data_IF_491502062469
#
_entry.id   IF_491502062469
#
_cell.length_a   1.000
_cell.length_b   1.000
_cell.length_c   1.000
_cell.angle_alpha   90.00
_cell.angle_beta   90.00
_cell.angle_gamma   90.00
#
_symmetry.space_group_name_H-M   'P 1'
#
loop_
_entity.id
_entity.type
_entity.pdbx_description
1 polymer ?
#
# COMPACT_ATOMS: atom_id res chain seq x y z
N UNK A 1 6.11 28.15 -32.22
CA UNK A 1 7.45 28.08 -31.23
C UNK A 1 6.82 27.29 -30.15
N UNK A 2 7.39 25.87 -30.48
CA UNK A 2 6.83 24.81 -29.56
C UNK A 2 7.41 24.60 -28.23
N UNK A 3 6.64 24.92 -27.02
CA UNK A 3 7.64 25.10 -25.82
C UNK A 3 7.91 23.26 -25.86
N UNK A 4 9.54 23.54 -25.73
CA UNK A 4 10.04 22.32 -25.34
C UNK A 4 9.16 21.92 -23.93
N UNK A 5 8.86 20.60 -24.15
CA UNK A 5 8.86 19.65 -22.40
C UNK A 5 10.32 19.72 -21.39
N UNK A 6 10.35 20.20 -20.74
CA UNK A 6 11.57 20.77 -20.12
C UNK A 6 11.29 18.96 -19.29
N UNK A 7 12.40 18.04 -19.45
CA UNK A 7 12.23 16.39 -19.06
C UNK A 7 12.72 16.81 -17.60
N UNK A 8 11.64 16.80 -16.77
CA UNK A 8 11.48 16.82 -15.48
C UNK A 8 12.33 15.20 -14.84
N UNK A 9 13.13 14.79 -15.47
CA UNK A 9 13.91 13.59 -15.01
C UNK A 9 14.95 13.82 -14.72
N UNK A 10 15.04 13.83 -13.19
CA UNK A 10 15.85 13.48 -12.31
C UNK A 10 17.12 12.71 -12.00
N UNK A 11 18.12 12.58 -12.32
CA UNK A 11 19.16 11.40 -12.60
C UNK A 11 19.59 10.85 -11.35
N UNK A 12 19.70 12.24 -10.26
CA UNK A 12 19.82 11.77 -8.76
C UNK A 12 18.88 10.90 -8.00
N UNK A 13 17.56 11.24 -8.57
CA UNK A 13 16.34 10.07 -7.93
C UNK A 13 16.06 9.12 -8.81
N UNK A 14 16.62 8.61 -9.84
CA UNK A 14 16.25 7.37 -10.62
C UNK A 14 17.58 6.10 -10.06
N UNK A 15 16.93 4.92 -10.11
CA UNK A 15 17.28 3.42 -10.06
C UNK A 15 16.79 2.61 -10.66
N UNK A 16 17.70 1.73 -10.88
CA UNK A 16 17.16 0.47 -11.46
C UNK A 16 16.82 -0.44 -10.64
N UNK A 17 15.55 -1.14 -10.69
CA UNK A 17 15.37 -2.80 -10.07
C UNK A 17 15.13 -3.36 -11.05
N UNK A 18 15.98 -4.76 -11.17
CA UNK A 18 15.43 -5.78 -11.89
C UNK A 18 14.35 -6.77 -11.37
N UNK A 19 13.25 -6.60 -11.73
CA UNK A 19 12.38 -7.33 -11.49
C UNK A 19 12.37 -8.76 -12.05
N UNK A 20 12.28 -10.20 -11.13
CA UNK A 20 12.16 -11.07 -11.27
C UNK A 20 10.43 -11.59 -11.93
N UNK A 21 11.00 -12.75 -12.95
CA UNK A 21 9.95 -13.13 -13.34
C UNK A 21 9.83 -14.18 -13.16
N UNK A 22 8.96 -15.09 -12.66
CA UNK A 22 9.44 -16.56 -11.89
C UNK A 22 10.51 -17.29 -10.94
N UNK A 23 10.46 -18.92 -11.22
CA UNK A 23 11.18 -19.13 -9.79
C UNK A 23 13.02 -19.14 -9.70
N UNK A 24 13.65 -18.34 -10.64
CA UNK A 24 14.66 -18.36 -11.07
C UNK A 24 15.14 -17.68 -9.81
N UNK A 25 16.30 -18.72 -9.08
CA UNK A 25 17.09 -17.98 -7.92
C UNK A 25 18.17 -17.48 -8.10
N UNK A 26 18.62 -16.65 -9.07
CA UNK A 26 19.38 -15.73 -9.13
C UNK A 26 20.42 -14.81 -8.24
N UNK A 27 21.51 -15.65 -7.03
CA UNK A 27 21.39 -14.77 -5.84
C UNK A 27 22.22 -13.52 -5.73
N UNK A 28 23.06 -13.50 -6.90
CA UNK A 28 23.52 -12.14 -7.37
C UNK A 28 22.82 -11.09 -7.63
N UNK A 29 23.27 -9.50 -8.17
CA UNK A 29 23.37 -8.68 -8.91
C UNK A 29 23.92 -9.62 -10.35
N UNK A 30 23.37 -10.37 -11.23
CA UNK A 30 24.11 -11.00 -12.21
C UNK A 30 24.85 -10.06 -12.64
N UNK A 31 26.47 -10.92 -12.79
CA UNK A 31 27.41 -9.99 -13.46
C UNK A 31 27.23 -9.91 -14.96
N UNK A 32 25.99 -9.32 -15.59
CA UNK A 32 25.28 -8.99 -16.87
C UNK A 32 24.14 -7.42 -17.12
N UNK A 33 24.37 -6.72 -15.61
CA UNK A 33 23.62 -5.20 -15.84
C UNK A 33 24.15 -4.98 -16.66
N UNK A 34 23.38 -3.89 -17.80
CA UNK A 34 23.78 -3.54 -18.94
C UNK A 34 24.10 -1.96 -17.71
N UNK A 35 24.76 -0.94 -18.79
CA UNK A 35 25.24 0.31 -18.04
C UNK A 35 23.99 1.52 -18.41
N UNK A 36 23.12 1.86 -17.76
CA UNK A 36 21.85 2.66 -17.82
C UNK A 36 22.66 3.65 -17.65
N UNK A 37 22.24 4.49 -18.52
CA UNK A 37 22.72 5.83 -18.49
C UNK A 37 21.14 7.03 -18.87
N UNK A 38 20.86 7.95 -18.22
CA UNK A 38 19.77 8.59 -18.74
C UNK A 38 20.10 10.30 -18.00
N UNK A 39 19.83 11.02 -19.24
CA UNK A 39 20.86 12.55 -19.40
C UNK A 39 22.46 12.08 -19.22
N UNK A 40 22.94 11.21 -19.93
CA UNK A 40 24.56 10.95 -19.98
C UNK A 40 25.40 10.36 -18.53
N UNK A 41 24.47 10.44 -17.34
CA UNK A 41 24.30 10.28 -16.20
C UNK A 41 24.34 8.71 -15.56
N UNK A 42 24.87 8.10 -14.60
CA UNK A 42 24.66 6.52 -14.25
C UNK A 42 23.93 6.22 -13.82
N UNK A 43 23.17 5.10 -14.20
CA UNK A 43 22.10 4.93 -12.97
C UNK A 43 22.44 3.80 -12.16
N UNK A 44 22.74 3.59 -10.68
CA UNK A 44 22.89 2.52 -9.83
C UNK A 44 21.55 1.37 -9.85
N UNK A 45 22.42 0.08 -10.31
CA UNK A 45 21.59 -0.46 -9.62
C UNK A 45 20.99 -0.77 -8.57
N UNK A 46 19.49 -1.26 -7.53
CA UNK A 46 19.36 -1.44 -6.63
C UNK A 46 18.34 -2.71 -6.54
N UNK A 47 18.29 -3.34 -4.86
CA UNK A 47 17.36 -4.29 -5.47
C UNK A 47 16.00 -4.06 -4.35
N UNK A 48 16.37 -3.22 -3.86
CA UNK A 48 15.20 -2.28 -3.11
C UNK A 48 15.14 -0.63 -3.38
N UNK A 49 14.24 -0.09 -3.65
CA UNK A 49 13.75 1.33 -3.86
C UNK A 49 12.61 2.08 -3.16
N UNK A 50 12.67 3.09 -3.08
CA UNK A 50 11.61 3.96 -2.13
C UNK A 50 11.16 4.86 -3.55
N UNK A 51 10.13 4.73 -3.84
CA UNK A 51 9.58 5.68 -5.28
C UNK A 51 8.11 5.93 -4.79
N UNK A 52 8.11 7.29 -4.62
CA UNK A 52 6.30 8.15 -3.74
C UNK A 52 6.39 7.12 -2.78
N UNK A 53 6.77 7.37 -1.52
CA UNK A 53 6.59 6.50 -0.44
C UNK A 53 6.36 4.75 -0.92
N UNK A 54 6.77 4.23 -1.42
CA UNK A 54 6.12 2.94 -1.58
C UNK A 54 7.62 2.17 -2.16
N UNK A 55 7.92 1.19 -1.05
CA UNK A 55 9.35 0.70 -1.22
C UNK A 55 9.45 -0.72 -1.92
N UNK A 56 9.92 -0.64 -3.28
CA UNK A 56 9.79 -1.72 -4.06
C UNK A 56 10.77 -2.58 -4.01
N UNK A 57 10.38 -4.16 -3.91
CA UNK A 57 11.59 -5.12 -3.98
C UNK A 57 11.35 -5.93 -5.05
N UNK A 58 13.17 -6.21 -5.20
CA UNK A 58 13.14 -6.73 -6.45
C UNK A 58 12.01 -8.44 -6.89
N UNK A 59 11.87 -8.99 -6.16
CA UNK A 59 10.04 -10.04 -5.97
C UNK A 59 8.98 -9.13 -6.07
N UNK A 60 8.78 -8.17 -6.21
CA UNK A 60 7.36 -7.13 -5.72
C UNK A 60 6.49 -7.98 -4.43
N UNK A 61 7.42 -8.32 -3.72
CA UNK A 61 6.19 -8.93 -2.16
C UNK A 61 5.79 -8.14 -1.60
N UNK A 62 6.80 -6.37 -1.43
CA UNK A 62 6.15 -5.56 -0.90
C UNK A 62 6.22 -5.66 1.04
N UNK A 63 7.07 -6.67 1.22
CA UNK A 63 7.33 -7.16 3.00
C UNK A 63 7.52 -6.16 3.53
N UNK A 64 8.95 -5.41 3.11
CA UNK A 64 9.37 -4.17 4.35
C UNK A 64 8.60 -2.77 3.69
N UNK A 65 7.36 -2.69 2.53
CA UNK A 65 6.42 -1.56 2.65
C UNK A 65 5.47 -1.97 3.62
N UNK A 66 4.71 -3.45 3.61
CA UNK A 66 3.90 -3.51 4.34
C UNK A 66 4.18 -3.35 5.55
N UNK A 67 5.41 -4.17 6.32
CA UNK A 67 5.86 -3.83 7.20
C UNK A 67 6.32 -2.22 8.05
N UNK A 68 6.51 -1.62 7.15
CA UNK A 68 6.55 0.04 7.56
C UNK A 68 5.09 0.45 7.86
N UNK A 69 3.92 0.18 6.39
CA UNK A 69 2.51 0.90 6.71
C UNK A 69 2.19 -0.06 8.01
N UNK A 70 2.08 -0.71 8.26
CA UNK A 70 1.64 -1.75 9.85
C UNK A 70 2.21 -1.02 10.69
N UNK A 71 3.38 -0.59 10.70
CA UNK A 71 4.17 0.20 11.79
C UNK A 71 3.83 1.77 12.09
N UNK A 72 3.48 1.98 11.39
CA UNK A 72 2.92 3.73 10.53
C UNK A 72 1.10 3.75 11.25
N UNK A 73 0.47 2.61 10.98
CA UNK A 73 -0.81 2.40 11.49
C UNK A 73 -1.17 2.04 13.00
N UNK A 74 -0.20 0.97 13.43
CA UNK A 74 0.38 1.00 15.13
C UNK A 74 0.07 1.96 15.58
N UNK A 75 1.46 3.21 14.83
CA UNK A 75 1.76 4.27 15.53
C UNK A 75 0.32 5.13 15.96
N UNK A 76 -0.35 5.18 14.61
CA UNK A 76 -1.64 6.36 14.12
C UNK A 76 -2.51 5.41 15.13
N UNK A 77 -2.80 4.35 15.76
CA UNK A 77 -3.71 3.57 16.52
C UNK A 77 -3.66 3.79 17.87
N UNK A 78 -2.47 3.85 18.29
CA UNK A 78 -1.86 4.20 20.03
C UNK A 78 -2.14 5.59 19.90
N UNK A 79 -1.67 6.50 19.55
CA UNK A 79 -2.06 7.85 19.30
C UNK A 79 -3.44 8.07 19.65
N UNK A 80 -4.49 7.65 19.18
CA UNK A 80 -5.47 7.76 19.13
C UNK A 80 -6.46 6.96 19.70
N UNK A 81 -5.66 5.88 20.27
CA UNK A 81 -6.44 5.27 21.62
C UNK A 81 -7.29 5.28 22.21
N UNK A 82 -7.32 6.68 23.53
CA UNK A 82 -8.02 7.53 24.09
C UNK A 82 -9.70 7.70 23.29
N UNK A 83 -9.47 7.87 22.14
CA UNK A 83 -10.84 8.05 21.24
C UNK A 83 -11.42 6.56 21.04
N UNK A 84 -10.54 5.82 20.28
CA UNK A 84 -10.86 4.36 19.51
C UNK A 84 -11.49 3.38 20.42
N UNK A 85 -10.76 3.52 21.56
CA UNK A 85 -10.67 2.09 22.43
C UNK A 85 -12.16 2.07 23.22
N UNK A 86 -12.23 1.20 24.06
CA UNK A 86 -13.47 0.63 24.32
C UNK A 86 -13.95 1.44 25.43
N UNK A 87 -12.93 2.60 26.31
CA UNK A 87 -13.43 3.42 27.37
C UNK A 87 -13.97 4.67 26.69
N UNK A 88 -13.72 5.11 25.45
CA UNK A 88 -14.36 5.69 24.65
C UNK A 88 -15.78 6.11 24.76
N UNK A 89 -16.31 7.28 24.95
CA UNK A 89 -17.86 7.42 25.01
C UNK A 89 -18.12 8.07 23.34
N UNK A 90 -17.17 8.10 22.66
CA UNK A 90 -17.47 8.24 21.42
C UNK A 90 -18.83 7.58 20.60
N UNK A 91 -19.34 8.22 19.88
CA UNK A 91 -20.52 6.86 19.24
C UNK A 91 -19.27 5.90 18.30
N UNK A 92 -20.05 5.11 17.87
CA UNK A 92 -19.73 3.91 16.92
C UNK A 92 -19.52 4.21 15.59
N UNK A 93 -20.16 5.39 14.89
CA UNK A 93 -19.99 5.83 13.76
C UNK A 93 -18.95 6.99 13.72
N UNK A 94 -18.71 7.79 14.75
CA UNK A 94 -17.45 8.57 14.97
C UNK A 94 -16.23 7.97 15.05
N UNK A 95 -16.23 7.36 16.03
CA UNK A 95 -15.10 6.12 15.92
C UNK A 95 -14.44 5.70 14.73
N UNK A 96 -15.49 4.77 13.59
CA UNK A 96 -15.84 4.71 12.56
C UNK A 96 -15.17 5.94 11.59
N UNK A 97 -15.83 6.49 11.71
CA UNK A 97 -15.22 7.85 10.40
C UNK A 97 -13.09 8.58 10.96
N UNK A 98 -12.82 8.24 12.17
CA UNK A 98 -11.85 8.37 12.63
C UNK A 98 -10.93 7.60 11.62
N UNK A 99 -10.90 5.91 12.09
CA UNK A 99 -10.61 5.01 11.93
C UNK A 99 -10.56 5.01 9.94
N UNK A 100 -11.52 5.21 9.45
CA UNK A 100 -11.14 5.72 7.74
C UNK A 100 -10.29 6.32 7.32
N UNK A 101 -10.88 7.83 8.12
CA UNK A 101 -9.45 9.06 7.75
C UNK A 101 -7.70 8.62 8.14
N UNK A 102 -6.91 8.41 9.30
CA UNK A 102 -6.28 7.90 9.78
C UNK A 102 -5.63 7.02 9.56
N UNK A 103 -5.93 5.77 10.01
CA UNK A 103 -5.59 4.50 10.24
C UNK A 103 -5.85 3.89 8.51
N UNK A 104 -7.01 3.96 8.47
CA UNK A 104 -7.61 2.69 7.25
C UNK A 104 -6.56 3.56 5.63
N UNK A 105 -6.41 4.88 5.51
CA UNK A 105 -5.77 6.17 4.48
C UNK A 105 -4.47 5.49 4.71
N UNK A 106 -3.96 5.60 5.92
CA UNK A 106 -2.43 5.17 6.07
C UNK A 106 -2.10 3.08 5.42
N UNK A 107 -2.97 2.78 5.36
CA UNK A 107 -2.96 1.26 5.18
C UNK A 107 -3.30 1.21 4.18
N UNK A 108 -3.61 1.85 2.92
CA UNK A 108 -4.43 2.12 1.79
C UNK A 108 -3.91 2.77 0.77
N UNK A 109 -2.91 3.70 1.03
CA UNK A 109 -2.88 4.54 0.32
C UNK A 109 -2.46 4.09 -1.10
N UNK A 110 -0.93 2.88 -1.42
CA UNK A 110 -0.73 2.87 -2.50
C UNK A 110 -1.10 1.43 -2.63
N UNK A 111 -2.90 1.55 -2.31
CA UNK A 111 -3.60 -0.13 -2.76
C UNK A 111 -3.02 -0.43 -4.06
N UNK A 112 -3.70 0.37 -5.12
CA UNK A 112 -3.21 -0.48 -6.53
C UNK A 112 -1.65 -0.94 -6.81
N UNK A 113 -1.33 -0.51 -6.03
CA UNK A 113 0.53 -1.38 -6.38
C UNK A 113 0.51 -2.27 -5.61
N UNK A 114 -0.26 -2.56 -4.33
CA UNK A 114 0.39 -3.65 -3.17
C UNK A 114 -0.91 -4.60 -3.08
N UNK A 115 -2.07 -4.29 -4.05
CA UNK A 115 -3.17 -4.84 -3.58
C UNK A 115 -3.32 -6.39 -3.85
N UNK A 116 -2.64 -7.02 -4.66
CA UNK A 116 -2.17 -8.47 -5.56
C UNK A 116 -1.06 -8.85 -4.67
N UNK A 117 -0.43 -8.14 -3.49
CA UNK A 117 0.37 -8.87 -2.63
C UNK A 117 0.52 -10.38 -1.83
N UNK A 118 0.87 -11.21 -1.87
CA UNK A 118 1.02 -12.36 -0.70
C UNK A 118 -0.28 -12.05 0.28
N UNK A 119 -1.25 -12.83 0.14
CA UNK A 119 -2.33 -12.83 1.21
C UNK A 119 -1.63 -13.32 2.36
N UNK A 120 -0.56 -13.58 2.73
CA UNK A 120 -0.19 -13.77 4.12
C UNK A 120 0.42 -12.32 4.81
N UNK A 121 0.90 -11.38 3.69
CA UNK A 121 0.86 -10.05 4.00
C UNK A 121 -0.27 -9.44 4.43
N UNK A 122 -0.86 -9.05 3.83
CA UNK A 122 -2.30 -8.44 3.31
C UNK A 122 -3.15 -8.50 4.86
N UNK A 123 -2.63 -9.98 5.22
CA UNK A 123 -3.88 -10.16 6.63
C UNK A 123 -3.31 -9.81 7.67
N UNK A 124 -1.70 -9.15 7.77
CA UNK A 124 -1.01 -8.63 8.94
C UNK A 124 -1.36 -7.51 8.99
N UNK A 125 -2.19 -6.49 7.86
CA UNK A 125 -3.11 -5.49 8.01
C UNK A 125 -4.24 -5.51 8.59
N UNK A 126 -4.99 -7.00 7.65
CA UNK A 126 -6.24 -7.34 8.60
C UNK A 126 -6.59 -7.20 10.04
N UNK A 127 -5.58 -7.72 10.52
CA UNK A 127 -5.29 -8.25 11.79
C UNK A 127 -5.16 -6.81 12.76
N UNK A 128 -4.83 -5.61 12.35
CA UNK A 128 -5.11 -3.92 12.83
C UNK A 128 -6.46 -3.75 12.59
N UNK A 129 -6.91 -4.24 11.55
CA UNK A 129 -8.46 -3.69 11.39
C UNK A 129 -9.16 -4.40 12.25
N UNK A 130 -8.86 -6.05 12.44
CA UNK A 130 -9.78 -6.67 13.39
C UNK A 130 -9.71 -5.95 14.59
N UNK A 131 -8.78 -5.75 15.33
CA UNK A 131 -8.24 -5.16 16.48
C UNK A 131 -8.85 -3.89 17.15
N UNK A 132 -9.00 -2.71 16.03
CA UNK A 132 -9.76 -1.43 15.80
C UNK A 132 -11.58 -2.36 16.02
N UNK A 133 -12.10 -3.11 15.23
CA UNK A 133 -13.15 -3.32 15.23
C UNK A 133 -13.84 -3.67 16.16
N UNK A 134 -13.25 -4.83 16.87
CA UNK A 134 -13.29 -5.36 18.51
C UNK A 134 -13.13 -3.81 19.30
N UNK A 135 -12.24 -3.21 19.53
CA UNK A 135 -12.25 -1.80 20.05
C UNK A 135 -13.53 -1.18 20.20
N UNK A 136 -13.63 -0.68 19.08
CA UNK A 136 -14.69 0.22 18.96
C UNK A 136 -15.94 -0.08 19.17
N UNK A 137 -16.68 -1.56 19.37
CA UNK A 137 -17.71 -2.36 19.85
C UNK A 137 -17.71 -2.47 20.97
N UNK A 138 -16.79 -2.90 21.59
CA UNK A 138 -16.47 -3.59 22.92
C UNK A 138 -16.79 -4.46 22.97
N UNK A 139 -16.80 -5.43 21.76
CA UNK A 139 -17.34 -7.04 21.69
C UNK A 139 -16.68 -7.96 22.78
N UNK A 140 -17.32 -9.12 22.82
CA UNK A 140 -16.51 -9.88 24.00
C UNK A 140 -15.97 -10.87 22.64
N UNK A 141 -14.62 -11.65 23.42
CA UNK A 141 -13.89 -12.26 22.29
C UNK A 141 -14.57 -13.32 21.47
N UNK A 142 -15.11 -13.92 21.92
CA UNK A 142 -16.35 -15.21 21.18
C UNK A 142 -17.20 -14.25 20.21
N UNK A 143 -17.47 -13.16 19.84
CA UNK A 143 -17.83 -12.58 19.12
C UNK A 143 -17.20 -12.63 17.31
N UNK A 144 -17.32 -13.40 16.63
CA UNK A 144 -16.91 -13.52 15.18
C UNK A 144 -16.06 -12.23 14.72
N UNK A 145 -15.66 -11.66 14.11
CA UNK A 145 -14.86 -10.55 13.15
C UNK A 145 -15.69 -10.45 12.26
N UNK A 146 -16.59 -11.46 11.17
CA UNK A 146 -17.52 -11.05 10.47
C UNK A 146 -18.82 -10.53 10.63
N UNK A 147 -19.31 -10.59 12.07
CA UNK A 147 -20.37 -9.84 12.80
C UNK A 147 -20.14 -8.28 13.01
N UNK A 148 -18.79 -7.74 13.57
CA UNK A 148 -18.17 -6.78 14.03
C UNK A 148 -17.83 -5.93 12.10
N UNK A 149 -17.48 -6.66 11.33
CA UNK A 149 -17.26 -5.51 10.38
C UNK A 149 -18.72 -5.75 9.97
N UNK A 150 -19.80 -6.41 10.08
CA UNK A 150 -20.64 -6.16 9.33
C UNK A 150 -21.69 -4.79 10.16
N UNK A 151 -21.65 -4.90 11.25
CA UNK A 151 -22.30 -4.11 12.10
C UNK A 151 -21.52 -2.47 12.45
N UNK A 152 -20.04 -2.30 11.63
CA UNK A 152 -19.42 -1.25 11.94
C UNK A 152 -19.59 -0.85 10.07
N UNK A 153 -20.37 -1.58 9.75
CA UNK A 153 -20.24 -1.72 7.76
C UNK A 153 -18.95 -1.22 7.32
N UNK A 154 -17.39 -1.92 7.61
CA UNK A 154 -16.41 -1.87 7.43
C UNK A 154 -16.06 -2.89 6.30
N UNK A 155 -15.71 -2.89 4.89
CA UNK A 155 -15.39 -4.30 4.53
C UNK A 155 -14.06 -4.57 4.41
N UNK A 156 -13.30 -5.70 4.52
CA UNK A 156 -12.25 -6.20 5.20
C UNK A 156 -10.73 -5.39 3.97
N UNK A 157 -9.66 -4.97 4.75
CA UNK A 157 -9.05 -4.52 3.92
C UNK A 157 -8.32 -5.27 2.60
N UNK A 158 -8.45 -6.48 2.45
CA UNK A 158 -8.52 -6.90 1.48
C UNK A 158 -9.06 -6.96 0.15
N UNK A 159 -10.50 -6.88 0.81
CA UNK A 159 -11.41 -6.67 -0.14
C UNK A 159 -11.56 -5.18 -0.89
N UNK A 160 -11.16 -4.50 0.25
CA UNK A 160 -11.70 -2.59 -0.04
C UNK A 160 -9.62 -2.57 -0.84
N UNK A 161 -9.17 -2.98 -0.68
CA UNK A 161 -7.73 -2.87 -1.20
C UNK A 161 -8.14 -3.18 -2.86
N UNK A 162 -8.26 -4.48 -3.57
CA UNK A 162 -8.49 -5.09 -4.45
C UNK A 162 -10.07 -4.14 -5.42
N UNK A 163 -10.92 -3.82 -4.75
CA UNK A 163 -12.14 -2.83 -5.46
C UNK A 163 -11.47 -1.26 -5.44
N UNK A 164 -10.58 -0.92 -4.93
CA UNK A 164 -10.04 0.54 -4.95
C UNK A 164 -8.67 0.11 -6.05
N UNK A 165 -8.34 -0.95 -5.71
CA UNK A 165 -7.17 -1.19 -7.32
C UNK A 165 -7.92 -1.34 -8.43
N UNK A 166 -9.01 -2.26 -8.91
CA UNK A 166 -9.82 -2.26 -9.98
C UNK A 166 -10.49 -1.27 -10.28
N UNK A 167 -11.21 -0.25 -9.31
CA UNK A 167 -11.37 0.86 -9.94
C UNK A 167 -10.10 2.21 -10.34
N UNK A 168 -9.28 2.04 -9.90
CA UNK A 168 -7.78 3.21 -10.36
C UNK A 168 -7.67 2.03 -12.32
N UNK A 169 -7.59 0.88 -12.26
CA UNK A 169 -7.47 0.32 -13.48
C UNK A 169 -8.56 0.70 -14.16
N UNK A 170 -9.68 1.07 -14.04
CA UNK A 170 -11.01 0.75 -14.53
C UNK A 170 -10.91 2.48 -15.59
N UNK A 171 -10.60 3.08 -13.82
CA UNK A 171 -10.31 4.47 -14.57
C UNK A 171 -9.49 5.03 -15.97
N UNK A 172 -8.43 3.99 -15.51
CA UNK A 172 -7.05 4.84 -16.35
C UNK A 172 -6.93 4.12 -17.75
N UNK A 173 -8.22 2.85 -18.21
CA UNK A 173 -8.57 2.51 -18.95
C UNK A 173 -9.40 3.28 -19.74
N UNK A 174 -10.69 4.00 -18.86
CA UNK A 174 -11.16 4.80 -19.76
C UNK A 174 -10.65 6.20 -20.33
N UNK A 175 -9.74 6.66 -19.86
CA UNK A 175 -9.06 7.62 -19.67
C UNK A 175 -8.35 8.51 -20.70
N UNK A 176 -8.64 9.57 -21.45
CA UNK A 176 -8.26 9.73 -22.59
C UNK A 176 -7.20 10.27 -23.33
N UNK A 177 -6.42 10.41 -22.18
CA UNK A 177 -4.93 9.93 -22.63
C UNK A 177 -4.53 8.56 -23.22
N UNK A 178 -3.95 8.45 -24.11
CA UNK A 178 -3.59 6.91 -24.89
C UNK A 178 -2.27 6.25 -23.84
N UNK A 179 -1.52 7.08 -23.01
CA UNK A 179 -0.54 6.31 -22.36
C UNK A 179 -1.28 6.11 -21.35
N UNK A 180 -2.20 6.65 -20.88
CA UNK A 180 -2.67 6.13 -19.49
C UNK A 180 -3.48 4.87 -20.01
N UNK A 181 -3.85 4.20 -21.13
CA UNK A 181 -5.08 3.38 -21.14
C UNK A 181 -4.13 1.55 -21.56
N UNK A 182 -2.94 1.87 -21.49
CA UNK A 182 -2.11 0.63 -22.18
C UNK A 182 -0.75 0.54 -20.86
N UNK A 183 -1.22 -0.85 -20.41
CA UNK A 183 -0.50 -1.47 -19.40
C UNK A 183 -0.90 -2.92 -19.22
#
# INVERSE_FOLDING_TARGET
MVPEVEDRSKPDKSAAIQFKYGKIRVDSLSTKTPNLKMLDANIPWQRNYKYLGVTLDKNLHFRDHIERVRNTALFYKARLGAMLGRKSKLSRRNKRTIYKMCIRTVMTYASPVFAHAAPKALHRLQVIQNKFCRAATDAHWCVRNSILHRDLELPTISKYMKDASKRFFDIAGSHPNALLRGG
#
